data_IF_215516133890
#
_entry.id   IF_215516133890
#
_cell.length_a   1.000
_cell.length_b   1.000
_cell.length_c   1.000
_cell.angle_alpha   90.00
_cell.angle_beta   90.00
_cell.angle_gamma   90.00
#
_symmetry.space_group_name_H-M   'P 1'
#
loop_
_entity.id
_entity.type
_entity.pdbx_description
1 polymer ?
#
# COMPACT_ATOMS: atom_id res chain seq x y z
N UNK A 1 15.33 -7.96 7.79
CA UNK A 1 15.84 -9.24 7.93
C UNK A 1 15.31 -10.28 8.41
N UNK A 2 14.70 -10.22 9.56
CA UNK A 2 13.91 -11.58 9.85
C UNK A 2 12.75 -12.58 9.06
N UNK A 3 11.49 -11.44 8.51
CA UNK A 3 10.92 -11.88 7.36
C UNK A 3 11.90 -12.66 6.19
N UNK A 4 12.51 -12.39 5.55
CA UNK A 4 13.23 -12.76 4.45
C UNK A 4 14.14 -13.62 4.77
N UNK A 5 14.58 -14.09 6.22
CA UNK A 5 15.33 -14.84 6.69
C UNK A 5 14.41 -16.79 7.19
N UNK A 6 13.14 -16.16 6.84
CA UNK A 6 12.04 -17.18 6.81
C UNK A 6 12.17 -18.21 5.40
N UNK A 7 11.81 -18.92 5.53
CA UNK A 7 11.76 -20.37 4.37
C UNK A 7 10.81 -19.69 3.07
N UNK A 8 9.39 -19.07 4.22
CA UNK A 8 8.23 -18.50 3.18
C UNK A 8 8.80 -17.17 2.82
N UNK A 9 9.28 -16.33 3.54
CA UNK A 9 9.79 -14.68 2.99
C UNK A 9 10.99 -14.79 1.85
N UNK A 10 11.94 -16.00 2.16
CA UNK A 10 12.99 -16.36 1.18
C UNK A 10 12.81 -16.27 -0.27
N UNK A 11 11.29 -17.19 -0.13
CA UNK A 11 11.01 -17.34 -1.68
C UNK A 11 10.02 -16.32 -2.32
N UNK A 12 9.16 -15.81 -1.59
CA UNK A 12 7.75 -15.23 -2.25
C UNK A 12 8.00 -14.00 -1.85
N UNK A 13 8.54 -13.59 -1.13
CA UNK A 13 8.24 -11.91 -0.73
C UNK A 13 9.71 -10.81 -0.99
N UNK A 14 9.08 -10.26 -1.83
CA UNK A 14 9.79 -9.48 -2.67
C UNK A 14 10.15 -8.17 -2.02
N UNK A 15 8.97 -7.75 -1.75
CA UNK A 15 8.59 -6.28 -1.16
C UNK A 15 8.09 -6.77 0.18
N UNK A 16 8.51 -5.42 1.05
CA UNK A 16 7.76 -6.16 2.87
C UNK A 16 7.45 -4.30 2.84
N UNK A 17 6.35 -4.32 3.09
CA UNK A 17 6.39 -2.89 4.10
C UNK A 17 6.31 -2.85 5.32
N UNK A 18 6.24 -1.68 6.15
CA UNK A 18 6.58 -2.21 8.09
C UNK A 18 5.53 -0.93 8.31
N UNK A 19 4.25 -0.89 8.96
CA UNK A 19 3.68 -0.57 9.56
C UNK A 19 3.73 -0.38 10.92
N UNK A 20 3.27 0.55 11.89
CA UNK A 20 2.81 0.71 13.04
C UNK A 20 1.48 0.02 13.99
N UNK A 21 1.06 -0.09 14.41
CA UNK A 21 0.25 -1.16 15.37
C UNK A 21 -1.64 -0.03 14.84
N UNK A 22 -0.86 1.38 14.78
CA UNK A 22 -2.65 2.12 13.88
C UNK A 22 -2.91 2.20 13.10
N UNK A 23 -2.26 1.40 11.96
CA UNK A 23 -2.71 0.82 10.77
C UNK A 23 -3.08 -0.85 10.90
N UNK A 24 -4.48 -0.83 10.30
CA UNK A 24 -4.59 -2.09 10.03
C UNK A 24 -3.92 -2.48 8.57
N UNK A 25 -3.48 -3.73 9.11
CA UNK A 25 -3.03 -4.54 7.67
C UNK A 25 -3.49 -5.20 7.09
N UNK A 26 -4.93 -5.44 7.05
CA UNK A 26 -6.20 -6.10 6.30
C UNK A 26 -6.81 -5.03 5.65
N UNK A 27 -6.72 -3.38 5.96
CA UNK A 27 -7.47 -2.33 5.22
C UNK A 27 -6.24 -2.01 4.63
N UNK A 28 -6.36 -2.26 2.95
CA UNK A 28 -5.97 -1.34 1.92
C UNK A 28 -5.83 -0.29 1.85
N UNK A 29 -6.90 0.76 2.44
CA UNK A 29 -6.80 1.65 1.87
C UNK A 29 -6.41 2.91 2.90
N UNK A 30 -5.96 2.24 4.28
CA UNK A 30 -5.43 2.44 5.44
C UNK A 30 -3.73 2.14 4.91
N UNK A 31 -3.56 1.09 4.89
CA UNK A 31 -1.98 0.48 3.64
C UNK A 31 -1.38 1.74 2.95
N UNK A 32 -2.28 1.87 1.73
CA UNK A 32 -2.32 2.82 0.49
C UNK A 32 -2.11 4.37 1.35
N UNK A 33 -2.72 4.84 2.30
CA UNK A 33 -2.42 6.01 2.81
C UNK A 33 -1.24 5.89 3.70
N UNK A 34 -0.83 4.83 4.42
CA UNK A 34 0.69 4.99 5.11
C UNK A 34 1.58 5.09 4.30
N UNK A 35 1.49 4.38 2.99
CA UNK A 35 2.42 4.49 2.29
C UNK A 35 2.76 5.98 1.32
N UNK A 36 1.67 6.50 0.78
CA UNK A 36 1.78 8.27 0.40
C UNK A 36 2.17 9.24 1.24
N UNK A 37 1.51 8.81 2.56
CA UNK A 37 1.59 10.03 3.70
C UNK A 37 2.87 9.87 4.66
N UNK A 38 3.64 8.76 4.75
CA UNK A 38 4.31 8.27 5.93
C UNK A 38 5.74 8.09 5.47
N UNK A 39 5.98 7.35 4.14
CA UNK A 39 7.09 7.03 3.20
C UNK A 39 7.66 8.44 2.62
N UNK A 40 9.10 8.70 3.35
CA UNK A 40 9.70 9.61 2.88
C UNK A 40 10.96 9.21 2.46
N UNK A 41 11.14 8.32 0.67
CA UNK A 41 12.11 7.56 0.63
C UNK A 41 13.65 8.68 0.66
N UNK A 42 13.64 9.97 0.72
CA UNK A 42 15.00 10.59 0.81
C UNK A 42 15.19 10.57 2.12
N UNK A 43 13.95 10.51 3.00
CA UNK A 43 14.68 10.35 4.50
C UNK A 43 14.97 8.13 5.02
N UNK A 44 15.20 7.64 3.76
CA UNK A 44 15.60 6.46 4.36
C UNK A 44 14.45 5.57 4.41
N UNK A 45 13.27 5.67 4.36
CA UNK A 45 12.64 4.93 3.96
C UNK A 45 12.11 4.15 3.34
N UNK A 46 12.94 4.33 1.95
CA UNK A 46 12.39 3.34 0.80
C UNK A 46 13.84 3.04 1.13
N UNK A 47 14.22 1.18 0.62
CA UNK A 47 15.65 0.60 1.07
C UNK A 47 15.09 -0.45 -0.39
N UNK A 48 16.46 -0.34 -1.34
CA UNK A 48 16.49 -1.56 -1.99
C UNK A 48 17.70 -2.69 -1.75
N UNK A 49 17.47 -4.10 -1.99
CA UNK A 49 18.59 -4.80 -1.36
C UNK A 49 18.81 -5.20 -2.98
N UNK A 50 19.60 -5.03 -3.26
CA UNK A 50 19.70 -6.18 -5.30
C UNK A 50 20.62 -7.15 -4.98
N UNK A 51 20.76 -7.92 -6.09
CA UNK A 51 21.39 -9.15 -6.33
C UNK A 51 21.02 -10.28 -5.27
N UNK A 52 19.59 -10.09 -4.83
CA UNK A 52 19.20 -10.85 -3.50
C UNK A 52 18.41 -12.32 -4.11
N UNK A 53 18.69 -13.92 -3.20
CA UNK A 53 17.91 -14.56 -3.67
C UNK A 53 16.77 -14.19 -4.19
N UNK A 54 16.09 -14.99 -4.95
CA UNK A 54 14.61 -15.06 -5.61
C UNK A 54 14.38 -15.79 -6.03
N UNK A 55 12.58 -16.43 -6.46
CA UNK A 55 11.85 -17.65 -7.27
C UNK A 55 12.48 -17.71 -8.77
N UNK A 56 12.94 -18.51 -9.03
CA UNK A 56 13.00 -18.51 -10.46
C UNK A 56 11.68 -18.78 -11.10
N UNK A 57 10.41 -18.85 -10.63
CA UNK A 57 9.19 -18.59 -11.11
C UNK A 57 8.68 -16.94 -11.12
N UNK A 58 9.55 -15.85 -10.75
CA UNK A 58 8.95 -14.50 -10.96
C UNK A 58 8.94 -13.87 -12.37
N UNK A 59 7.75 -13.17 -12.94
CA UNK A 59 8.02 -12.89 -14.44
C UNK A 59 8.47 -11.91 -14.35
N UNK A 60 8.93 -11.39 -13.48
CA UNK A 60 9.67 -9.87 -13.78
C UNK A 60 11.23 -10.00 -13.89
N UNK A 61 11.65 -11.32 -13.72
CA UNK A 61 13.01 -11.66 -13.72
C UNK A 61 13.63 -12.18 -15.37
N UNK A 62 14.15 -11.19 -15.87
CA UNK A 62 14.74 -11.79 -17.09
C UNK A 62 14.77 -12.82 -17.73
N UNK A 63 14.69 -13.76 -18.54
CA UNK A 63 14.71 -14.81 -18.91
C UNK A 63 16.73 -15.63 -18.63
N UNK A 64 17.04 -14.38 -18.80
CA UNK A 64 18.75 -15.14 -18.89
C UNK A 64 19.17 -15.23 -17.66
N UNK A 65 18.37 -14.55 -16.69
CA UNK A 65 18.80 -14.34 -15.13
C UNK A 65 18.17 -15.52 -14.40
N UNK A 66 17.15 -16.78 -15.30
CA UNK A 66 16.48 -17.33 -14.44
C UNK A 66 17.40 -19.01 -14.45
N UNK A 67 18.16 -18.92 -15.31
CA UNK A 67 19.13 -20.23 -15.24
C UNK A 67 19.93 -20.08 -13.84
N UNK A 68 19.29 -21.03 -13.20
CA UNK A 68 19.90 -21.55 -11.85
C UNK A 68 21.63 -22.53 -12.11
N UNK A 69 22.10 -22.77 -13.25
CA UNK A 69 23.17 -23.68 -13.34
C UNK A 69 24.02 -22.41 -13.31
N UNK A 70 23.81 -21.11 -14.14
CA UNK A 70 24.66 -20.08 -14.91
C UNK A 70 24.74 -19.25 -14.06
N UNK A 71 23.28 -19.02 -12.78
CA UNK A 71 23.55 -17.69 -11.89
C UNK A 71 23.36 -17.89 -10.65
N UNK A 72 23.26 -19.37 -9.97
CA UNK A 72 22.64 -19.52 -9.11
C UNK A 72 21.52 -19.74 -9.44
N UNK A 73 20.79 -18.72 -8.03
CA UNK A 73 19.67 -18.20 -8.26
C UNK A 73 18.76 -17.03 -8.64
N UNK A 74 17.64 -17.30 -9.04
CA UNK A 74 17.18 -15.64 -9.69
C UNK A 74 17.42 -14.66 -9.36
N UNK A 75 17.93 -13.55 -9.78
CA UNK A 75 18.55 -12.53 -8.72
C UNK A 75 17.35 -11.77 -8.61
N UNK A 76 17.14 -10.79 -7.26
CA UNK A 76 16.01 -10.32 -7.13
C UNK A 76 16.41 -9.24 -6.88
N UNK A 77 16.09 -7.82 -6.69
CA UNK A 77 15.98 -6.28 -6.28
C UNK A 77 14.90 -6.93 -5.14
N UNK A 78 15.29 -6.63 -3.82
CA UNK A 78 14.18 -6.76 -2.60
C UNK A 78 13.85 -5.13 -2.21
N UNK A 79 13.02 -4.89 -1.71
CA UNK A 79 12.26 -2.99 -1.52
C UNK A 79 11.46 -3.71 0.11
N UNK A 80 12.05 -2.73 0.90
CA UNK A 80 11.63 -2.37 2.06
C UNK A 80 11.34 -1.14 2.53
N UNK A 81 10.04 -1.36 2.41
CA UNK A 81 9.11 0.12 2.51
C UNK A 81 8.76 0.30 4.01
N UNK A 82 9.58 1.42 4.79
CA UNK A 82 9.23 1.57 6.16
C UNK A 82 8.35 2.90 6.21
N UNK A 83 7.07 2.45 6.28
CA UNK A 83 5.98 3.48 6.33
C UNK A 83 5.65 3.33 8.30
N UNK A 84 6.22 3.34 9.02
CA UNK A 84 6.25 3.79 10.41
C UNK A 84 6.17 5.84 10.08
N UNK A 85 5.73 5.80 11.40
CA UNK A 85 5.87 7.34 11.33
C UNK A 85 7.26 7.48 11.23
N UNK A 86 8.29 8.77 11.29
CA UNK A 86 9.69 9.39 11.09
C UNK A 86 9.33 9.80 12.36
N UNK A 87 10.46 8.93 13.83
CA UNK A 87 11.04 9.22 14.80
C UNK A 87 12.05 10.61 14.75
N UNK A 88 12.64 10.65 13.66
CA UNK A 88 13.65 12.05 13.74
C UNK A 88 12.61 13.05 13.51
N UNK A 89 11.60 13.40 13.48
CA UNK A 89 10.69 14.04 13.41
C UNK A 89 10.59 14.88 15.12
N UNK A 90 10.65 16.35 14.73
CA UNK A 90 10.54 16.39 16.53
C UNK A 90 8.49 16.29 16.59
N UNK A 91 8.23 16.32 17.70
CA UNK A 91 6.62 16.67 17.64
C UNK A 91 5.86 17.91 17.48
N UNK A 92 5.13 18.30 16.73
CA UNK A 92 4.52 19.59 16.07
C UNK A 92 3.08 19.67 17.24
N UNK A 93 3.57 20.70 18.00
CA UNK A 93 2.32 21.34 18.69
C UNK A 93 0.78 21.69 18.24
N UNK A 94 1.27 21.68 16.85
CA UNK A 94 -0.65 21.82 15.92
C UNK A 94 -1.23 20.79 15.81
N UNK A 95 -0.19 19.62 16.03
CA UNK A 95 -0.67 18.09 16.06
C UNK A 95 -0.97 17.47 17.40
N UNK A 96 -0.76 18.41 18.28
CA UNK A 96 -1.01 18.07 19.72
C UNK A 96 0.02 17.12 20.00
N UNK A 97 1.12 17.76 19.57
CA UNK A 97 2.80 16.96 20.06
C UNK A 97 2.70 15.49 19.28
N UNK A 98 2.29 15.42 18.11
CA UNK A 98 2.15 13.96 17.29
C UNK A 98 3.01 14.68 16.33
N UNK A 99 4.07 13.41 15.73
CA UNK A 99 4.81 13.71 14.59
C UNK A 99 4.43 13.67 13.32
N UNK A 100 3.27 13.70 13.18
CA UNK A 100 2.33 13.20 12.07
C UNK A 100 0.65 14.01 12.23
N UNK A 101 1.04 14.62 10.87
CA UNK A 101 -0.89 15.12 10.78
C UNK A 101 -1.94 13.57 11.19
N UNK A 102 -2.72 14.10 12.23
CA UNK A 102 -4.40 13.29 12.51
C UNK A 102 -4.40 12.98 11.23
N UNK A 103 -5.22 11.63 10.52
CA UNK A 103 -5.66 11.49 9.26
C UNK A 103 -7.21 12.30 9.66
N UNK A 104 -7.55 13.06 8.40
CA UNK A 104 -9.15 13.56 8.57
C UNK A 104 -9.94 12.26 8.26
N UNK A 105 -10.96 12.14 8.88
CA UNK A 105 -11.58 11.29 8.82
C UNK A 105 -13.27 12.17 8.58
N UNK A 106 -13.43 12.05 7.67
CA UNK A 106 -15.08 12.28 7.17
C UNK A 106 -16.31 12.11 8.39
N UNK A 107 -16.65 12.79 9.24
CA UNK A 107 -17.59 12.40 10.83
C UNK A 107 -19.21 11.90 9.61
N UNK A 108 -19.53 10.02 10.44
CA UNK A 108 -20.47 9.38 10.06
C UNK A 108 -21.65 10.97 9.72
N UNK A 109 -22.19 11.55 10.35
CA UNK A 109 -22.97 12.31 10.04
C UNK A 109 -22.89 13.78 8.48
N UNK A 110 -21.58 14.01 7.89
CA UNK A 110 -20.68 14.30 6.85
C UNK A 110 -21.14 12.97 5.57
N UNK A 111 -21.07 12.46 5.89
CA UNK A 111 -20.83 11.12 5.25
C UNK A 111 -22.57 10.55 4.67
N UNK A 112 -23.50 10.65 5.56
CA UNK A 112 -25.05 10.37 5.33
C UNK A 112 -25.38 11.39 4.77
N UNK A 113 -25.21 12.88 5.10
CA UNK A 113 -25.66 13.93 4.18
C UNK A 113 -24.93 14.25 2.87
N UNK A 114 -23.81 13.67 2.26
CA UNK A 114 -22.96 13.40 1.16
C UNK A 114 -24.22 12.39 0.42
N UNK A 115 -24.59 10.87 1.03
CA UNK A 115 -25.35 10.17 0.59
C UNK A 115 -26.33 10.44 0.16
N UNK A 116 -27.38 11.27 1.49
CA UNK A 116 -28.41 11.37 1.00
C UNK A 116 -28.90 12.93 -0.22
N UNK A 117 -28.13 13.29 -0.08
CA UNK A 117 -27.63 14.64 -1.42
C UNK A 117 -27.38 14.51 -2.53
N UNK A 118 -26.62 13.12 -2.67
CA UNK A 118 -25.75 12.48 -3.90
C UNK A 118 -26.42 12.87 -5.45
N UNK A 119 -27.58 12.67 -5.57
CA UNK A 119 -28.10 13.01 -6.68
C UNK A 119 -28.23 14.46 -7.36
N UNK A 120 -27.83 15.58 -6.23
CA UNK A 120 -27.65 17.06 -6.13
C UNK A 120 -26.26 17.65 -7.05
N UNK A 121 -25.43 16.62 -6.41
CA UNK A 121 -24.07 16.93 -7.05
C UNK A 121 -23.58 16.80 -8.40
N UNK A 122 -24.40 16.28 -8.99
CA UNK A 122 -24.55 15.93 -10.82
C UNK A 122 -23.29 14.58 -11.34
N UNK A 123 -22.94 14.35 -10.06
CA UNK A 123 -22.55 13.07 -10.34
C UNK A 123 -22.98 11.92 -11.24
N UNK A 124 -22.44 11.40 -12.48
CA UNK A 124 -23.50 10.62 -12.68
C UNK A 124 -22.91 8.88 -12.71
N UNK A 125 -22.44 8.69 -11.20
CA UNK A 125 -22.01 7.13 -10.91
C UNK A 125 -23.26 7.16 -9.76
N UNK A 126 -23.77 6.05 -9.32
CA UNK A 126 -24.66 6.24 -8.04
C UNK A 126 -23.17 6.03 -6.87
N UNK A 127 -24.17 6.53 -5.78
CA UNK A 127 -23.38 6.48 -4.46
C UNK A 127 -22.93 4.84 -3.83
N UNK A 128 -21.93 4.76 -3.47
CA UNK A 128 -21.71 3.13 -3.30
C UNK A 128 -20.81 3.03 -2.06
N UNK A 129 -21.68 2.57 -1.63
CA UNK A 129 -20.83 2.51 0.52
C UNK A 129 -19.61 1.02 0.19
N UNK A 130 -18.62 1.20 1.44
CA UNK A 130 -17.75 0.35 1.39
C UNK A 130 -18.08 -0.92 0.46
N UNK A 131 -19.20 -1.73 1.64
CA UNK A 131 -19.33 -3.16 1.39
C UNK A 131 -20.03 -3.14 0.16
N UNK A 132 -20.60 -2.59 -0.92
CA UNK A 132 -20.79 -2.42 -2.12
C UNK A 132 -20.13 -2.06 -2.92
N UNK A 133 -18.61 -1.16 -2.87
CA UNK A 133 -17.62 -1.66 -3.39
C UNK A 133 -16.96 -2.64 -3.46
N UNK A 134 -16.79 -3.25 -2.23
CA UNK A 134 -16.07 -4.92 -2.03
C UNK A 134 -16.58 -5.87 -2.97
N UNK A 135 -17.84 -5.76 -3.00
CA UNK A 135 -18.59 -6.53 -3.64
C UNK A 135 -18.77 -6.35 -4.98
N UNK A 136 -18.19 -5.77 -5.79
CA UNK A 136 -18.20 -5.42 -7.13
C UNK A 136 -17.19 -5.95 -8.09
N UNK A 137 -17.23 -6.75 -8.90
CA UNK A 137 -16.04 -7.42 -9.89
C UNK A 137 -15.80 -6.13 -10.59
N UNK A 138 -14.64 -6.24 -11.04
CA UNK A 138 -14.36 -5.09 -12.43
C UNK A 138 -15.14 -5.25 -13.82
N UNK A 139 -16.10 -6.34 -13.73
CA UNK A 139 -16.86 -6.19 -14.79
C UNK A 139 -18.02 -4.96 -14.54
N UNK A 140 -18.44 -5.49 -13.47
CA UNK A 140 -19.24 -4.57 -12.95
C UNK A 140 -19.15 -2.94 -12.80
N UNK A 141 -18.09 -3.05 -12.15
CA UNK A 141 -17.38 -1.55 -11.91
C UNK A 141 -17.51 -0.93 -13.55
N UNK A 142 -16.87 -1.47 -14.42
CA UNK A 142 -16.65 -1.04 -15.88
C UNK A 142 -18.13 -0.61 -16.97
N UNK A 143 -19.15 -1.22 -16.11
CA UNK A 143 -20.64 -0.75 -16.37
C UNK A 143 -21.10 0.54 -15.53
N UNK A 144 -20.81 0.92 -14.29
CA UNK A 144 -21.10 1.79 -13.46
C UNK A 144 -19.99 2.91 -13.75
N UNK A 145 -19.14 3.20 -14.41
CA UNK A 145 -18.27 3.95 -14.82
C UNK A 145 -18.24 4.23 -16.01
N UNK A 146 -18.61 5.68 -16.19
CA UNK A 146 -18.40 5.64 -17.89
C UNK A 146 -16.88 5.67 -18.29
N UNK A 147 -17.02 5.46 -19.48
CA UNK A 147 -15.79 4.89 -20.46
C UNK A 147 -14.84 6.68 -20.46
N UNK A 148 -13.89 6.61 -19.80
CA UNK A 148 -12.98 7.60 -19.95
C UNK A 148 -12.21 7.83 -20.90
#
# INVERSE_FOLDING_TARGET
>A
NALWGTSAGQWFFKNVMVVEEDIDIRDREALDWAMGFRVNAGEGQLLTFGETFGSVLDPSVAREKIDVRKYGTGSWTRVLIDATRNWNHEPNPDWDGRRMAPINVIPPETEQKIHDRWAEYGIGVPYLDDDQREMLTMEQLRRILPEV
#
